data_IF_019030383977
#
_entry.id   IF_019030383977
#
_cell.length_a   1.000
_cell.length_b   1.000
_cell.length_c   1.000
_cell.angle_alpha   90.00
_cell.angle_beta   90.00
_cell.angle_gamma   90.00
#
_symmetry.space_group_name_H-M   'P 1'
#
loop_
_entity.id
_entity.type
_entity.pdbx_description
1 polymer ?
#
# COMPACT_ATOMS: atom_id res chain seq x y z
N UNK A 1 -46.83 -18.76 -13.87
CA UNK A 1 -45.77 -18.66 -12.91
C UNK A 1 -44.33 -18.35 -13.55
N UNK A 2 -43.93 -19.30 -14.74
CA UNK A 2 -42.75 -18.99 -15.24
C UNK A 2 -42.66 -17.53 -16.18
N UNK A 3 -43.78 -17.06 -16.83
CA UNK A 3 -43.15 -15.45 -17.44
C UNK A 3 -43.32 -14.53 -16.24
N UNK A 4 -43.94 -14.24 -15.81
CA UNK A 4 -44.07 -13.57 -14.44
C UNK A 4 -42.42 -13.64 -13.45
N UNK A 5 -42.07 -14.82 -13.60
CA UNK A 5 -40.77 -14.84 -12.71
C UNK A 5 -40.12 -13.80 -13.69
N UNK A 6 -39.87 -14.52 -14.92
CA UNK A 6 -38.90 -14.15 -15.84
C UNK A 6 -39.10 -12.30 -15.71
N UNK A 7 -40.64 -11.63 -16.07
CA UNK A 7 -40.45 -10.21 -16.15
C UNK A 7 -39.36 -9.91 -14.37
N UNK A 8 -40.07 -10.31 -13.32
CA UNK A 8 -39.50 -9.85 -12.08
C UNK A 8 -37.81 -10.02 -12.31
N UNK A 9 -36.98 -10.89 -12.91
CA UNK A 9 -35.94 -11.06 -12.77
C UNK A 9 -35.07 -10.04 -13.61
N UNK A 10 -35.82 -9.83 -15.13
CA UNK A 10 -35.53 -8.76 -15.42
C UNK A 10 -35.57 -7.54 -15.39
N UNK A 11 -36.21 -6.90 -14.30
CA UNK A 11 -36.43 -5.83 -13.98
C UNK A 11 -35.51 -5.75 -12.42
N UNK A 12 -35.18 -6.74 -11.67
CA UNK A 12 -34.35 -7.02 -10.56
C UNK A 12 -32.77 -6.54 -11.14
N UNK A 13 -32.67 -7.01 -12.59
CA UNK A 13 -31.19 -7.16 -13.38
C UNK A 13 -31.08 -5.73 -13.64
N UNK A 14 -32.21 -4.93 -14.43
CA UNK A 14 -31.94 -3.02 -14.82
C UNK A 14 -31.67 -2.34 -13.71
N UNK A 15 -32.94 -2.64 -12.28
CA UNK A 15 -32.70 -1.94 -11.08
C UNK A 15 -31.39 -2.39 -10.42
N UNK A 16 -31.29 -3.18 -10.40
CA UNK A 16 -29.62 -3.84 -9.90
C UNK A 16 -28.78 -2.63 -9.47
N UNK A 17 -28.07 -1.89 -8.68
CA UNK A 17 -26.96 -0.78 -8.63
C UNK A 17 -25.59 -1.24 -9.47
N UNK A 18 -25.39 -0.59 -10.38
CA UNK A 18 -24.33 -0.67 -11.32
C UNK A 18 -23.07 -0.46 -10.08
N UNK A 19 -22.04 -1.62 -9.39
CA UNK A 19 -21.04 -1.31 -8.91
C UNK A 19 -20.01 0.00 -10.00
N UNK A 20 -20.03 0.72 -9.41
CA UNK A 20 -18.88 1.98 -10.12
C UNK A 20 -17.57 2.18 -8.68
N UNK A 21 -17.11 1.01 -9.60
CA UNK A 21 -15.61 0.73 -8.60
C UNK A 21 -14.41 2.05 -9.45
N UNK A 22 -14.18 3.14 -9.19
CA UNK A 22 -13.34 3.82 -9.79
C UNK A 22 -11.92 3.92 -8.43
N UNK A 23 -11.07 3.58 -9.05
CA UNK A 23 -9.92 3.95 -8.36
C UNK A 23 -9.80 4.84 -7.39
N UNK A 24 -9.32 4.95 -6.19
CA UNK A 24 -8.99 6.25 -5.31
C UNK A 24 -8.16 6.88 -6.21
N UNK A 25 -8.38 8.16 -6.54
CA UNK A 25 -7.16 9.18 -7.04
C UNK A 25 -6.31 10.25 -5.79
N UNK A 26 -4.97 9.58 -5.67
CA UNK A 26 -4.26 10.30 -4.68
C UNK A 26 -4.11 11.42 -5.38
N UNK A 27 -4.30 12.95 -5.03
CA UNK A 27 -4.15 14.16 -5.18
C UNK A 27 -2.91 14.70 -4.53
N UNK A 28 -1.50 14.73 -5.49
CA UNK A 28 -0.44 15.24 -4.59
C UNK A 28 0.45 16.04 -5.97
N UNK A 29 0.32 17.29 -5.10
CA UNK A 29 0.86 18.39 -5.96
C UNK A 29 2.75 18.20 -5.73
N UNK A 30 3.39 17.48 -6.75
CA UNK A 30 5.09 17.77 -6.46
C UNK A 30 5.47 19.18 -6.66
N UNK A 31 6.30 19.49 -5.86
CA UNK A 31 7.23 20.52 -5.83
C UNK A 31 8.31 21.12 -6.67
N UNK A 32 8.82 19.40 -7.26
CA UNK A 32 9.64 18.91 -8.34
C UNK A 32 9.74 19.67 -9.79
N UNK A 33 10.58 19.96 -10.40
CA UNK A 33 10.38 20.33 -11.97
C UNK A 33 9.53 19.25 -12.62
N UNK A 34 8.82 20.03 -13.20
CA UNK A 34 7.67 19.57 -14.46
C UNK A 34 6.45 18.55 -13.64
N UNK A 35 6.63 18.45 -12.26
CA UNK A 35 5.43 17.78 -11.54
C UNK A 35 6.00 16.38 -11.67
N UNK A 36 7.47 16.49 -11.53
CA UNK A 36 8.03 14.80 -11.59
C UNK A 36 7.69 14.92 -9.58
N UNK A 37 7.36 12.99 -9.94
CA UNK A 37 7.48 12.45 -8.47
C UNK A 37 8.90 10.96 -8.95
N UNK A 38 9.29 11.02 -6.85
CA UNK A 38 10.37 10.31 -6.89
C UNK A 38 9.99 9.38 -5.82
N UNK A 39 9.91 8.20 -5.62
CA UNK A 39 9.26 6.83 -5.11
C UNK A 39 10.86 6.10 -4.91
N UNK A 40 10.36 5.50 -3.82
CA UNK A 40 11.25 4.00 -4.00
C UNK A 40 9.69 2.61 -3.53
N UNK A 41 10.22 1.71 -4.68
CA UNK A 41 9.75 0.69 -4.70
C UNK A 41 10.47 -0.11 -3.62
N UNK A 42 10.05 -0.84 -2.83
CA UNK A 42 10.24 -2.07 -1.71
C UNK A 42 9.22 -2.95 -1.66
N UNK A 43 9.58 -4.35 -1.69
CA UNK A 43 8.94 -5.56 -1.76
C UNK A 43 9.80 -6.75 -0.87
N UNK A 44 9.73 -7.50 -0.42
CA UNK A 44 10.35 -8.76 0.18
C UNK A 44 10.89 -8.62 1.18
N UNK A 45 10.70 -7.48 2.59
CA UNK A 45 10.87 -7.00 2.97
C UNK A 45 10.65 -7.56 5.20
N UNK A 46 9.52 -8.09 5.43
CA UNK A 46 9.10 -7.84 6.85
C UNK A 46 9.71 -9.59 7.63
N UNK A 47 10.78 -8.87 8.05
CA UNK A 47 11.42 -10.13 8.63
C UNK A 47 11.89 -9.73 10.38
N UNK A 48 11.02 -8.68 11.14
CA UNK A 48 11.30 -8.07 12.41
C UNK A 48 12.22 -7.69 13.01
N UNK A 49 13.28 -7.26 11.71
CA UNK A 49 14.48 -6.47 11.49
C UNK A 49 15.81 -7.45 10.89
N UNK A 50 15.65 -9.04 11.03
CA UNK A 50 16.73 -9.99 10.43
C UNK A 50 16.83 -9.57 8.83
N UNK A 51 17.81 -10.91 8.44
CA UNK A 51 18.04 -10.96 6.98
C UNK A 51 18.47 -9.57 6.40
N UNK A 52 19.11 -8.64 6.85
CA UNK A 52 19.49 -6.89 6.46
C UNK A 52 18.73 -5.85 6.32
N UNK A 53 17.23 -6.21 6.75
CA UNK A 53 16.00 -6.04 6.81
C UNK A 53 16.44 -4.53 7.56
N UNK A 54 17.02 -4.07 8.60
CA UNK A 54 17.38 -2.42 9.27
C UNK A 54 18.67 -2.34 8.26
N UNK A 55 19.62 -3.01 7.42
CA UNK A 55 20.57 -2.36 7.01
C UNK A 55 19.83 -1.88 5.88
N UNK A 56 19.10 -2.27 4.95
CA UNK A 56 18.66 -1.86 3.62
C UNK A 56 17.42 -0.72 4.47
N UNK A 57 17.15 -0.54 5.43
CA UNK A 57 15.98 0.74 5.94
C UNK A 57 16.80 2.00 6.08
N UNK A 58 18.15 1.39 6.85
CA UNK A 58 18.92 2.91 7.16
C UNK A 58 19.92 3.13 5.70
N UNK A 59 19.56 2.18 4.46
CA UNK A 59 20.27 3.02 2.97
C UNK A 59 18.95 3.60 2.77
N UNK A 60 17.83 2.92 2.87
CA UNK A 60 16.38 3.79 2.60
C UNK A 60 16.30 4.94 3.10
N UNK A 61 16.58 5.19 4.23
CA UNK A 61 16.76 6.64 4.84
C UNK A 61 17.78 7.96 4.52
N UNK A 62 18.50 7.14 3.86
CA UNK A 62 19.81 8.08 3.66
C UNK A 62 19.68 8.69 2.00
N UNK A 63 19.25 7.49 1.20
CA UNK A 63 18.50 7.78 -0.11
C UNK A 63 17.35 8.90 -0.14
N UNK A 64 16.17 8.16 0.66
CA UNK A 64 15.01 8.76 0.97
C UNK A 64 15.27 10.53 1.00
N UNK A 65 16.47 10.85 2.13
CA UNK A 65 16.85 11.92 2.84
C UNK A 65 17.62 12.84 0.85
N UNK A 66 18.29 11.93 0.60
CA UNK A 66 19.16 12.34 -0.72
C UNK A 66 18.40 12.73 -1.97
N UNK A 67 17.69 12.24 -2.28
CA UNK A 67 16.64 12.23 -3.27
C UNK A 67 15.10 13.21 -3.21
N UNK A 68 14.91 13.50 -1.77
CA UNK A 68 13.93 14.35 -1.06
C UNK A 68 12.64 13.35 -1.97
N UNK A 69 12.49 12.32 -1.62
CA UNK A 69 11.12 11.09 -1.87
C UNK A 69 9.84 11.41 -1.74
N UNK A 70 8.81 11.62 -2.60
CA UNK A 70 7.39 11.96 -2.26
C UNK A 70 6.91 10.81 -1.75
N UNK A 71 6.99 9.31 -2.05
CA UNK A 71 6.81 8.08 -1.29
C UNK A 71 7.21 6.88 -1.32
N UNK A 72 6.97 5.70 -0.59
CA UNK A 72 7.25 4.55 -1.03
C UNK A 72 6.38 3.99 -1.28
N UNK A 73 6.53 2.82 -2.41
CA UNK A 73 5.47 1.59 -3.00
C UNK A 73 5.75 0.62 -2.21
N UNK A 74 4.91 0.13 -1.59
CA UNK A 74 5.09 -1.41 -1.13
C UNK A 74 5.01 -1.92 -2.30
N UNK A 75 5.09 -3.09 -2.85
CA UNK A 75 4.86 -4.40 -3.85
C UNK A 75 4.95 -5.57 -3.50
N UNK A 76 4.64 -5.82 -2.51
CA UNK A 76 4.45 -6.93 -1.80
C UNK A 76 5.55 -7.80 -0.63
N UNK A 77 5.24 -8.95 -0.03
CA UNK A 77 5.45 -10.06 0.64
C UNK A 77 6.17 -9.61 1.97
N UNK A 78 5.26 -8.79 2.81
CA UNK A 78 5.47 -7.55 3.66
C UNK A 78 5.49 -8.40 5.12
N UNK A 79 5.21 -9.66 5.46
CA UNK A 79 5.21 -10.28 7.14
C UNK A 79 5.18 -11.43 6.50
N UNK A 80 6.62 -12.14 6.67
CA UNK A 80 7.21 -13.31 6.42
C UNK A 80 7.54 -14.05 7.99
N UNK A 81 6.85 -15.45 8.11
CA UNK A 81 6.51 -16.51 7.54
C UNK A 81 5.07 -16.60 6.48
N UNK A 82 4.51 -16.05 7.84
CA UNK A 82 2.75 -16.48 7.32
C UNK A 82 1.93 -15.38 7.49
N UNK A 83 2.15 -14.24 6.80
CA UNK A 83 1.39 -13.24 7.08
C UNK A 83 1.21 -12.29 9.04
N UNK A 84 0.32 -11.35 9.18
CA UNK A 84 -0.28 -10.91 9.84
C UNK A 84 -1.55 -12.00 10.59
N UNK A 85 -2.06 -11.96 11.73
CA UNK A 85 -2.92 -12.55 12.62
C UNK A 85 -3.87 -11.95 12.62
N UNK A 86 -3.82 -10.84 12.82
CA UNK A 86 -5.09 -9.73 13.18
C UNK A 86 -4.60 -8.19 12.65
N UNK A 87 -5.28 -7.46 13.81
CA UNK A 87 -5.39 -5.66 13.24
C UNK A 87 -3.70 -5.54 14.46
N UNK A 88 -3.75 -6.47 15.64
CA UNK A 88 -3.36 -5.94 16.48
C UNK A 88 -2.00 -6.68 16.01
N UNK A 89 -1.66 -7.63 15.55
CA UNK A 89 -0.45 -8.37 15.44
C UNK A 89 1.02 -7.51 15.79
N UNK A 90 1.27 -7.92 16.80
CA UNK A 90 2.82 -7.45 16.71
C UNK A 90 4.10 -7.34 15.96
N UNK A 91 4.17 -8.17 14.88
CA UNK A 91 4.83 -8.49 13.59
C UNK A 91 4.65 -7.13 12.95
N UNK A 92 3.72 -6.33 12.79
CA UNK A 92 3.47 -5.14 12.26
C UNK A 92 4.43 -4.51 12.75
N UNK A 93 4.25 -3.93 14.23
CA UNK A 93 5.46 -2.44 14.55
C UNK A 93 6.98 -2.95 14.56
N UNK A 94 6.87 -4.25 14.90
CA UNK A 94 8.56 -5.38 14.97
C UNK A 94 8.94 -5.20 13.52
N UNK A 95 8.03 -4.98 12.37
CA UNK A 95 8.92 -5.66 11.17
C UNK A 95 8.80 -3.93 10.06
N UNK A 96 8.07 -2.95 10.65
CA UNK A 96 8.00 -1.92 9.70
C UNK A 96 8.17 -0.32 10.83
N UNK A 97 6.86 -0.21 11.83
CA UNK A 97 7.28 0.85 12.64
C UNK A 97 8.56 1.63 13.15
N UNK A 98 9.34 -0.29 13.59
CA UNK A 98 10.37 0.01 14.39
C UNK A 98 11.32 0.09 13.79
N UNK A 99 11.53 -0.67 12.45
CA UNK A 99 12.53 -0.80 11.11
C UNK A 99 12.45 0.39 10.24
N UNK A 100 11.65 0.96 9.77
CA UNK A 100 11.77 2.23 8.77
C UNK A 100 11.55 3.79 9.48
N UNK A 101 12.70 4.30 10.77
CA UNK A 101 12.14 5.20 12.04
C UNK A 101 12.86 6.61 10.64
N UNK A 102 13.31 6.18 9.75
CA UNK A 102 14.33 7.90 9.47
C UNK A 102 13.53 9.15 9.14
N UNK A 103 13.64 10.07 9.18
CA UNK A 103 12.67 11.32 9.25
C UNK A 103 11.89 11.46 7.57
N UNK A 104 12.97 11.01 7.10
CA UNK A 104 12.93 11.20 5.20
C UNK A 104 11.84 9.99 4.81
N UNK A 105 11.76 8.85 5.37
CA UNK A 105 10.85 7.69 5.32
C UNK A 105 9.19 8.02 5.80
N UNK A 106 9.22 9.08 6.78
CA UNK A 106 7.78 9.24 7.38
C UNK A 106 7.22 10.13 6.24
N UNK A 107 6.35 9.49 4.99
CA UNK A 107 5.73 9.99 4.07
C UNK A 107 4.50 9.66 3.55
N UNK A 108 3.57 10.50 2.77
CA UNK A 108 2.39 9.76 2.68
C UNK A 108 1.68 8.44 2.03
#
# INVERSE_FOLDING_TARGET
>A
MAPVAIIVLLVAVIVAPRASAELPRLEHPSNKAHGALTVLAVGDWGRRGQFNQTLVADQMGIIGKKMNIDFIVNVGDNFYDNGLTGVDDKAFEESITNIYTADSLQKP
#
